data_IF_544734465087
#
_entry.id   IF_544734465087
#
_cell.length_a   1.000
_cell.length_b   1.000
_cell.length_c   1.000
_cell.angle_alpha   90.00
_cell.angle_beta   90.00
_cell.angle_gamma   90.00
#
_symmetry.space_group_name_H-M   'P 1'
#
loop_
_entity.id
_entity.type
_entity.pdbx_description
1 polymer ?
#
# COMPACT_ATOMS: atom_id res chain seq x y z
N UNK A 1 7.40 34.29 16.49
CA UNK A 1 6.47 33.71 15.55
C UNK A 1 6.92 32.25 14.84
N UNK A 2 6.24 31.37 14.40
CA UNK A 2 6.96 30.96 13.23
C UNK A 2 6.53 31.56 11.76
N UNK A 3 7.25 31.74 10.76
CA UNK A 3 7.94 32.26 9.60
C UNK A 3 6.32 32.57 8.87
N UNK A 4 5.83 31.46 8.78
CA UNK A 4 4.38 30.69 8.27
C UNK A 4 3.55 32.06 8.95
N UNK A 5 3.01 31.68 9.90
CA UNK A 5 2.03 32.56 10.78
C UNK A 5 2.04 33.84 10.48
N UNK A 6 3.49 34.29 10.38
CA UNK A 6 3.87 35.79 9.94
C UNK A 6 3.31 36.17 8.68
N UNK A 7 3.35 35.28 8.02
CA UNK A 7 3.19 35.48 6.43
C UNK A 7 1.59 35.02 6.24
N UNK A 8 0.74 34.89 7.25
CA UNK A 8 -0.92 34.97 7.66
C UNK A 8 -0.88 33.15 6.37
N UNK A 9 0.07 32.17 6.55
CA UNK A 9 -0.34 31.07 6.25
C UNK A 9 -0.67 30.41 7.60
N UNK A 10 -1.83 29.59 7.32
CA UNK A 10 -2.37 28.75 8.10
C UNK A 10 -1.76 27.43 8.03
N UNK A 11 -1.73 26.56 9.18
CA UNK A 11 -0.68 25.76 9.42
C UNK A 11 -1.57 24.52 10.67
N UNK A 12 -1.47 23.37 10.35
CA UNK A 12 -2.36 22.35 11.10
C UNK A 12 -0.97 21.35 11.69
N UNK A 13 -1.13 20.94 12.79
CA UNK A 13 -0.09 20.40 13.13
C UNK A 13 -0.12 18.81 13.81
N UNK A 14 0.30 17.99 12.94
CA UNK A 14 -0.08 16.32 12.93
C UNK A 14 0.48 16.14 14.94
N UNK A 15 0.56 15.24 15.12
CA UNK A 15 1.22 14.64 16.67
C UNK A 15 2.49 13.50 16.18
N UNK A 16 2.17 13.19 15.04
CA UNK A 16 3.25 12.58 14.25
C UNK A 16 3.28 12.56 13.13
N UNK A 17 2.66 11.28 12.15
CA UNK A 17 3.08 11.48 10.88
C UNK A 17 1.93 12.53 10.16
N UNK A 18 2.16 13.23 9.32
CA UNK A 18 1.88 14.17 8.33
C UNK A 18 0.49 13.95 7.67
N UNK A 19 0.97 12.54 6.97
CA UNK A 19 0.25 11.60 5.17
C UNK A 19 -1.70 12.07 5.74
N UNK A 20 -1.69 11.28 6.54
CA UNK A 20 -3.11 11.28 6.79
C UNK A 20 -3.85 12.28 7.27
N UNK A 21 -3.16 13.58 7.80
CA UNK A 21 -4.01 14.94 8.50
C UNK A 21 -3.95 15.39 6.93
N UNK A 22 -3.03 15.00 5.82
CA UNK A 22 -2.90 16.30 4.74
C UNK A 22 -4.09 15.55 3.58
N UNK A 23 -3.93 14.39 4.04
CA UNK A 23 -5.17 13.70 2.97
C UNK A 23 -6.42 13.92 3.86
N UNK A 24 -6.94 13.80 4.63
CA UNK A 24 -8.15 14.19 5.83
C UNK A 24 -8.60 16.08 5.15
N UNK A 25 -7.31 16.83 5.26
CA UNK A 25 -7.75 18.04 5.45
C UNK A 25 -7.92 18.27 3.94
N UNK A 26 -7.45 17.61 2.86
CA UNK A 26 -7.94 17.81 1.36
C UNK A 26 -9.26 17.63 0.75
N UNK A 27 -9.86 16.07 1.31
CA UNK A 27 -10.88 15.90 1.34
C UNK A 27 -11.86 16.42 2.05
N UNK A 28 -11.73 17.45 3.42
CA UNK A 28 -12.50 18.04 3.93
C UNK A 28 -12.48 19.29 3.03
N UNK A 29 -11.44 20.40 2.47
CA UNK A 29 -11.41 21.16 1.67
C UNK A 29 -12.18 21.43 0.42
N UNK A 30 -12.36 19.61 -0.23
CA UNK A 30 -12.94 19.47 -1.55
C UNK A 30 -14.30 19.01 -1.24
N UNK A 31 -15.01 19.79 -0.25
CA UNK A 31 -16.42 19.49 -0.03
C UNK A 31 -17.13 20.71 -0.65
N UNK A 32 -15.85 21.47 -0.77
CA UNK A 32 -16.38 23.51 -0.84
C UNK A 32 -15.42 23.92 -2.05
N UNK A 33 -14.45 23.15 -2.95
CA UNK A 33 -13.72 23.86 -3.69
C UNK A 33 -13.01 22.97 -4.10
N UNK A 34 -12.00 22.85 -5.49
CA UNK A 34 -11.34 22.35 -5.56
C UNK A 34 -9.88 21.86 -5.09
N UNK A 35 -8.97 21.43 -4.67
CA UNK A 35 -7.75 21.28 -4.08
C UNK A 35 -6.99 20.73 -4.67
N UNK A 36 -5.19 20.78 -4.73
CA UNK A 36 -4.52 20.98 -5.18
C UNK A 36 -3.44 20.48 -3.60
N UNK A 37 -2.87 19.12 -3.82
CA UNK A 37 -2.29 18.22 -3.09
C UNK A 37 -0.73 18.37 -3.32
N UNK A 38 0.40 18.70 -2.66
CA UNK A 38 1.53 18.82 -2.96
C UNK A 38 2.43 17.91 -1.88
N UNK A 39 2.96 16.74 -2.47
CA UNK A 39 4.02 15.39 -1.95
C UNK A 39 4.61 14.49 -2.88
N UNK A 40 5.96 14.00 -2.15
CA UNK A 40 6.54 13.07 -3.08
C UNK A 40 5.98 11.88 -2.37
N UNK A 41 5.76 11.84 -1.27
CA UNK A 41 4.89 10.58 -0.78
C UNK A 41 3.74 9.72 -1.79
N UNK A 42 4.25 8.14 -2.05
CA UNK A 42 3.43 7.34 -2.09
C UNK A 42 1.99 7.39 -1.56
N UNK A 43 2.27 7.40 0.49
CA UNK A 43 1.21 6.96 1.09
C UNK A 43 0.59 8.44 0.87
N UNK A 44 0.37 9.37 0.12
CA UNK A 44 -0.09 10.27 0.12
C UNK A 44 -0.82 10.10 -1.50
N UNK A 45 -0.73 9.40 -2.24
CA UNK A 45 -1.76 8.68 -3.37
C UNK A 45 -2.60 7.97 -3.03
N UNK A 46 -1.97 6.77 -2.41
CA UNK A 46 -2.70 5.70 -1.51
C UNK A 46 -3.97 5.98 -1.10
N UNK A 47 -3.99 6.95 0.56
CA UNK A 47 -5.06 7.93 0.91
C UNK A 47 -5.42 8.54 0.38
N UNK A 48 -5.36 9.14 -0.82
CA UNK A 48 -5.92 10.44 -0.99
C UNK A 48 -6.94 9.24 -2.31
N UNK A 49 -6.42 8.07 -2.72
CA UNK A 49 -7.20 7.23 -3.46
C UNK A 49 -8.25 6.46 -3.05
N UNK A 50 -7.81 6.24 -1.61
CA UNK A 50 -9.04 5.49 -0.60
C UNK A 50 -9.71 6.52 0.06
N UNK A 51 -9.78 7.58 0.41
CA UNK A 51 -10.53 8.53 0.93
C UNK A 51 -11.18 9.40 0.64
N UNK A 52 -10.96 9.65 -0.82
CA UNK A 52 -11.19 10.58 -1.50
C UNK A 52 -13.01 10.19 -1.33
N UNK A 53 -13.81 11.13 -1.65
CA UNK A 53 -14.97 10.86 -1.72
C UNK A 53 -15.76 11.50 -3.73
N UNK A 54 -16.58 10.46 -4.04
CA UNK A 54 -16.89 10.76 -6.05
C UNK A 54 -17.59 12.23 -6.09
N UNK A 55 -18.40 12.47 -4.41
CA UNK A 55 -19.29 13.57 -5.04
C UNK A 55 -18.54 14.72 -4.57
N UNK A 56 -17.44 14.90 -4.38
CA UNK A 56 -16.81 16.27 -4.11
C UNK A 56 -16.03 17.15 -5.27
N UNK A 57 -15.70 17.92 -5.38
CA UNK A 57 -14.64 19.14 -6.02
C UNK A 57 -13.65 18.14 -6.43
N UNK A 58 -12.84 18.57 -7.39
CA UNK A 58 -11.44 17.59 -8.05
C UNK A 58 -10.42 17.66 -6.93
N UNK A 59 -9.98 16.78 -6.71
CA UNK A 59 -8.56 16.82 -6.43
C UNK A 59 -7.68 16.38 -6.82
N UNK A 60 -6.57 17.05 -6.82
CA UNK A 60 -5.28 17.04 -7.68
C UNK A 60 -3.85 16.89 -6.91
N UNK A 61 -3.02 15.79 -7.10
CA UNK A 61 -2.21 15.43 -6.14
C UNK A 61 -0.83 15.44 -7.14
N UNK A 62 0.46 15.71 -6.80
CA UNK A 62 1.19 16.26 -7.48
C UNK A 62 2.56 16.59 -6.80
N UNK A 63 4.07 16.51 -7.38
CA UNK A 63 4.75 17.17 -7.01
C UNK A 63 5.01 18.59 -6.61
N UNK A 64 5.84 18.81 -5.48
CA UNK A 64 6.46 20.35 -5.26
C UNK A 64 8.02 20.07 -5.72
N UNK A 65 8.59 19.82 -6.18
CA UNK A 65 9.78 19.72 -7.27
C UNK A 65 9.81 20.77 -8.31
N UNK A 66 10.59 21.74 -8.26
CA UNK A 66 10.91 22.83 -8.95
C UNK A 66 11.50 21.82 -10.38
N UNK A 67 9.71 21.34 -11.09
CA UNK A 67 9.99 20.79 -12.43
C UNK A 67 9.62 21.75 -13.52
N UNK A 68 9.87 21.75 -14.98
CA UNK A 68 9.54 21.84 -15.57
C UNK A 68 7.74 21.97 -16.22
N UNK A 69 6.74 23.00 -16.62
CA UNK A 69 5.51 22.76 -16.77
C UNK A 69 5.17 21.59 -17.55
N UNK A 70 6.33 20.87 -18.77
CA UNK A 70 6.05 19.94 -19.36
C UNK A 70 6.58 18.49 -19.02
N UNK A 71 7.00 18.22 -17.85
CA UNK A 71 7.36 17.12 -17.02
C UNK A 71 6.94 16.95 -15.67
N UNK A 72 5.95 18.10 -15.49
CA UNK A 72 4.95 17.87 -14.13
C UNK A 72 4.00 16.62 -13.80
N UNK A 73 4.04 15.81 -13.50
CA UNK A 73 3.06 14.64 -13.33
C UNK A 73 2.06 14.88 -12.08
N UNK A 74 0.79 15.34 -12.66
CA UNK A 74 -0.59 15.63 -11.56
C UNK A 74 -1.31 14.73 -11.89
N UNK A 75 -1.78 14.24 -10.82
CA UNK A 75 -2.72 12.77 -10.56
C UNK A 75 -4.46 13.25 -10.54
N UNK A 76 -4.87 13.23 -11.21
CA UNK A 76 -6.39 13.68 -10.87
C UNK A 76 -7.04 12.48 -9.97
N UNK A 77 -6.92 13.18 -8.89
CA UNK A 77 -7.87 11.57 -7.95
C UNK A 77 -8.64 10.75 -8.71
N UNK A 78 -9.78 11.62 -8.83
CA UNK A 78 -11.39 11.10 -9.47
C UNK A 78 -11.12 9.96 -10.68
N UNK A 79 -10.18 10.88 -11.31
CA UNK A 79 -10.17 9.70 -12.66
C UNK A 79 -8.99 8.63 -12.23
N UNK A 80 -8.18 8.72 -11.18
CA UNK A 80 -7.13 7.39 -10.78
C UNK A 80 -8.22 6.66 -10.38
N UNK A 81 -9.47 6.76 -9.41
CA UNK A 81 -10.11 6.00 -8.96
C UNK A 81 -11.07 5.38 -9.84
N UNK A 82 -11.46 6.06 -10.66
CA UNK A 82 -12.33 5.56 -11.83
C UNK A 82 -11.41 4.52 -12.65
N UNK A 83 -10.40 5.05 -13.01
CA UNK A 83 -9.46 3.81 -13.92
C UNK A 83 -8.93 2.74 -12.87
N UNK A 84 -8.91 2.35 -11.58
CA UNK A 84 -8.51 1.71 -10.91
C UNK A 84 -9.86 0.69 -10.20
N UNK A 85 -10.88 1.36 -10.13
CA UNK A 85 -12.24 1.22 -9.33
C UNK A 85 -12.30 0.91 -8.24
N UNK A 86 -13.52 0.92 -7.45
CA UNK A 86 -14.02 0.98 -6.25
C UNK A 86 -13.42 0.73 -5.45
N UNK A 87 -13.74 -1.07 -5.46
CA UNK A 87 -13.05 -2.30 -5.03
C UNK A 87 -12.05 -2.33 -4.73
N UNK A 88 -10.89 -2.08 -6.03
CA UNK A 88 -9.46 -1.67 -5.90
C UNK A 88 -8.78 -0.68 -4.45
N UNK A 89 -9.63 0.71 -4.52
CA UNK A 89 -9.26 1.81 -4.26
C UNK A 89 -9.40 1.50 -2.71
N UNK A 90 -10.79 1.04 -2.04
CA UNK A 90 -10.71 0.46 -0.80
C UNK A 90 -9.64 -0.76 -0.23
N UNK A 91 -9.23 -1.29 -1.20
CA UNK A 91 -8.13 -2.50 -0.67
C UNK A 91 -6.76 -2.06 -1.30
N UNK A 92 -6.52 -0.27 -1.34
CA UNK A 92 -5.19 0.19 -1.57
C UNK A 92 -4.14 0.14 -0.22
N UNK A 93 -5.10 0.53 0.90
CA UNK A 93 -3.83 0.23 2.14
C UNK A 93 -3.60 -0.78 2.42
N UNK A 94 -4.49 -1.81 2.19
CA UNK A 94 -3.81 -3.14 2.53
C UNK A 94 -2.83 -3.88 1.47
N UNK A 95 -2.82 -3.22 0.55
CA UNK A 95 -2.00 -3.77 -0.91
C UNK A 95 -0.61 -2.95 -0.70
N UNK A 96 -0.68 -1.68 -0.10
CA UNK A 96 0.09 -1.14 0.21
C UNK A 96 1.19 -1.44 1.47
N UNK A 97 0.86 -1.79 2.71
CA UNK A 97 0.86 -2.19 3.82
C UNK A 97 1.92 -3.73 3.37
N UNK A 98 1.23 -4.18 3.09
CA UNK A 98 1.85 -6.12 2.42
C UNK A 98 2.78 -5.93 1.33
N UNK A 99 2.82 -5.44 0.59
CA UNK A 99 3.41 -5.06 -0.30
C UNK A 99 5.50 -4.51 -0.16
N UNK A 100 4.82 -3.89 0.96
CA UNK A 100 5.82 -3.09 1.79
C UNK A 100 5.78 -1.53 1.35
N UNK A 101 5.58 -0.65 2.52
CA UNK A 101 5.01 0.89 3.30
C UNK A 101 6.48 1.46 3.41
N UNK A 102 6.53 2.71 4.08
CA UNK A 102 7.15 3.21 4.57
C UNK A 102 8.18 2.78 6.01
N UNK A 103 7.36 1.71 6.21
CA UNK A 103 8.03 0.95 8.26
C UNK A 103 8.62 -0.23 7.58
N UNK A 104 8.14 -0.70 6.21
CA UNK A 104 8.65 -2.16 5.62
C UNK A 104 9.18 -2.37 4.33
N UNK A 105 10.37 -3.26 4.80
CA UNK A 105 11.05 -3.20 3.15
C UNK A 105 10.03 -3.74 2.37
N UNK A 106 9.98 -3.76 0.80
CA UNK A 106 9.41 -4.47 -0.10
C UNK A 106 9.53 -5.82 -0.47
N UNK A 107 8.88 -6.71 -1.29
CA UNK A 107 8.71 -7.97 -1.15
C UNK A 107 9.65 -8.12 -1.68
N UNK A 108 10.59 -9.15 -2.04
CA UNK A 108 11.88 -9.59 -3.31
C UNK A 108 10.88 -10.63 -3.92
N UNK A 109 10.92 -10.35 -5.32
CA UNK A 109 10.65 -11.03 -6.16
C UNK A 109 8.87 -10.81 -6.69
N UNK A 110 8.22 -9.51 -5.97
CA UNK A 110 6.83 -9.89 -6.08
C UNK A 110 7.09 -7.65 -6.87
N UNK A 111 6.18 -7.72 -7.85
CA UNK A 111 5.92 -6.40 -8.21
C UNK A 111 4.47 -5.67 -8.09
N UNK A 112 4.70 -4.29 -7.95
CA UNK A 112 3.42 -3.86 -7.48
C UNK A 112 2.28 -3.89 -8.32
N UNK A 113 2.84 -3.77 -9.69
CA UNK A 113 1.86 -4.16 -10.69
C UNK A 113 1.67 -5.51 -10.79
N UNK A 114 1.63 -6.20 -10.80
CA UNK A 114 1.45 -7.80 -10.32
C UNK A 114 0.22 -8.02 -9.44
N UNK A 115 0.53 -7.53 -8.35
CA UNK A 115 -0.47 -6.95 -7.11
C UNK A 115 -1.48 -6.41 -7.35
N UNK A 116 -1.45 -5.30 -7.65
CA UNK A 116 -2.59 -4.75 -8.48
C UNK A 116 -3.73 -5.41 -9.35
N UNK A 117 -3.15 -6.02 -10.38
CA UNK A 117 -3.75 -7.20 -11.32
C UNK A 117 -4.39 -8.33 -10.30
N UNK A 118 -3.84 -8.69 -9.41
CA UNK A 118 -4.03 -9.71 -8.76
C UNK A 118 -5.16 -9.55 -7.86
N UNK A 119 -5.16 -8.06 -7.01
CA UNK A 119 -6.07 -8.13 -6.04
C UNK A 119 -7.64 -7.45 -7.03
N UNK A 120 -7.39 -7.33 -7.94
CA UNK A 120 -8.85 -7.48 -9.21
C UNK A 120 -9.54 -8.53 -9.41
N UNK A 121 -8.56 -9.88 -9.26
CA UNK A 121 -9.54 -10.72 -9.64
C UNK A 121 -9.14 -12.17 -9.20
N UNK A 122 -8.41 -12.11 -8.01
CA UNK A 122 -8.38 -13.10 -6.81
C UNK A 122 -9.27 -12.91 -5.42
N UNK A 123 -10.39 -13.42 -5.51
CA UNK A 123 -11.37 -13.58 -4.26
C UNK A 123 -10.37 -13.39 -2.69
N UNK A 124 -9.59 -14.91 -2.96
CA UNK A 124 -9.04 -14.79 -1.43
C UNK A 124 -8.63 -13.99 -1.10
N UNK A 125 -7.51 -13.24 -1.74
CA UNK A 125 -6.79 -12.09 -1.67
C UNK A 125 -7.61 -11.14 -1.17
N UNK A 126 -8.75 -10.92 -1.81
CA UNK A 126 -9.96 -9.61 -1.59
C UNK A 126 -10.47 -10.05 0.03
N UNK A 127 -10.79 -11.28 -0.09
CA UNK A 127 -11.14 -11.31 1.33
C UNK A 127 -9.81 -10.90 2.76
N UNK A 128 -8.76 -11.52 2.09
CA UNK A 128 -7.42 -11.21 3.32
C UNK A 128 -7.46 -9.95 3.77
N UNK A 129 -7.92 -9.08 2.36
CA UNK A 129 -7.99 -7.14 2.32
C UNK A 129 -8.90 -6.71 3.19
N UNK A 130 -10.35 -7.33 3.06
CA UNK A 130 -11.22 -7.20 3.94
C UNK A 130 -11.22 -7.59 5.66
N UNK A 131 -10.46 -8.47 6.05
CA UNK A 131 -10.39 -8.72 7.54
C UNK A 131 -9.06 -7.64 8.21
N UNK A 132 -7.97 -7.67 7.08
CA UNK A 132 -7.20 -6.32 7.22
C UNK A 132 -7.56 -5.54 7.78
N UNK A 133 -8.57 -4.85 6.89
CA UNK A 133 -8.94 -3.47 7.22
C UNK A 133 -9.74 -3.19 8.02
N UNK A 134 -10.21 -3.99 8.33
CA UNK A 134 -11.92 -4.18 9.05
C UNK A 134 -11.72 -3.70 10.55
N UNK A 135 -11.83 -2.87 11.21
CA UNK A 135 -11.66 -1.96 12.75
C UNK A 135 -12.04 -2.99 13.48
N UNK A 136 -13.06 -4.10 13.74
CA UNK A 136 -13.33 -5.05 14.42
C UNK A 136 -12.61 -5.62 14.73
N UNK A 137 -11.39 -6.58 13.78
CA UNK A 137 -10.79 -7.63 14.05
C UNK A 137 -9.70 -7.41 14.94
N UNK A 138 -9.35 -8.27 15.55
CA UNK A 138 -8.17 -8.82 16.29
C UNK A 138 -6.78 -8.59 15.95
N UNK A 139 -5.66 -8.15 16.62
CA UNK A 139 -4.51 -8.38 16.00
C UNK A 139 -4.28 -9.64 15.22
N UNK A 140 -4.43 -10.59 15.72
CA UNK A 140 -4.21 -12.29 15.47
C UNK A 140 -4.85 -12.53 14.10
N UNK A 141 -6.15 -11.56 13.75
CA UNK A 141 -6.96 -11.74 12.81
C UNK A 141 -5.90 -11.54 11.56
N UNK A 142 -6.13 -10.49 11.86
CA UNK A 142 -5.25 -9.41 10.79
C UNK A 142 -4.08 -9.71 10.86
N UNK A 143 -2.96 -10.46 11.46
CA UNK A 143 -1.56 -11.33 11.22
C UNK A 143 -1.94 -12.61 10.60
N UNK A 144 -3.01 -13.12 10.40
CA UNK A 144 -3.67 -14.37 10.06
C UNK A 144 -3.77 -13.81 8.54
N UNK A 145 -4.16 -13.07 8.55
CA UNK A 145 -5.00 -12.51 7.14
C UNK A 145 -3.70 -11.63 5.91
N UNK A 146 -2.69 -11.02 6.50
CA UNK A 146 -1.37 -10.83 6.18
C UNK A 146 -0.38 -11.67 5.50
N UNK A 147 -0.36 -12.56 6.62
CA UNK A 147 0.19 -14.00 6.22
C UNK A 147 -0.12 -15.03 5.49
N UNK A 148 -1.66 -15.06 5.10
CA UNK A 148 -2.48 -15.73 4.03
C UNK A 148 -2.23 -15.13 2.39
N UNK A 149 -2.03 -13.49 2.79
CA UNK A 149 -2.21 -13.09 1.35
C UNK A 149 -0.78 -13.16 1.29
N UNK A 150 0.02 -13.18 2.37
CA UNK A 150 1.58 -13.30 1.66
C UNK A 150 1.92 -15.03 0.94
N UNK A 151 1.28 -15.59 1.86
CA UNK A 151 1.24 -17.30 1.18
C UNK A 151 0.93 -17.03 -0.19
N UNK A 152 -0.59 -16.33 -0.46
CA UNK A 152 -0.75 -16.16 -1.95
C UNK A 152 -0.27 -15.54 -2.82
N UNK A 153 0.79 -14.36 -2.46
CA UNK A 153 1.55 -13.61 -3.42
C UNK A 153 2.96 -14.62 -3.62
N UNK A 154 3.45 -15.08 -2.86
CA UNK A 154 4.12 -16.05 -3.29
C UNK A 154 4.23 -17.43 -3.57
N UNK A 155 2.50 -17.06 -4.77
CA UNK A 155 2.51 -18.50 -5.42
C UNK A 155 2.20 -20.14 -4.07
N UNK A 156 1.61 -19.86 -2.58
CA UNK A 156 1.44 -20.87 -2.20
C UNK A 156 -0.06 -21.19 -2.18
N UNK A 157 -0.40 -22.57 -1.73
CA UNK A 157 -2.02 -22.86 -1.41
C UNK A 157 -2.52 -22.09 -0.12
N UNK A 158 -3.91 -21.83 -0.31
CA UNK A 158 -4.58 -21.50 0.98
C UNK A 158 -4.50 -22.43 2.04
N UNK A 159 -4.17 -21.54 3.18
CA UNK A 159 -3.88 -22.34 4.25
C UNK A 159 -2.98 -23.16 4.36
N UNK A 160 -1.73 -23.06 3.43
CA UNK A 160 -0.82 -23.68 3.93
C UNK A 160 0.37 -23.06 4.73
N UNK A 161 -0.07 -22.26 5.23
CA UNK A 161 1.36 -21.50 5.99
C UNK A 161 2.49 -20.93 5.20
N UNK A 162 3.11 -19.88 5.76
CA UNK A 162 4.29 -19.05 5.43
C UNK A 162 5.40 -20.04 5.32
N UNK A 163 5.65 -20.63 6.85
CA UNK A 163 6.78 -21.53 6.94
C UNK A 163 6.84 -22.90 6.12
N UNK A 164 5.77 -23.05 6.06
CA UNK A 164 5.74 -24.66 5.12
C UNK A 164 5.99 -24.30 3.96
N UNK A 165 4.93 -23.02 3.44
CA UNK A 165 5.62 -22.85 1.99
C UNK A 165 6.53 -22.34 1.73
N UNK A 166 7.82 -21.77 2.65
CA UNK A 166 9.02 -21.15 3.11
C UNK A 166 10.09 -22.61 2.80
N UNK A 167 9.62 -23.66 3.71
CA UNK A 167 10.37 -24.73 3.74
C UNK A 167 10.14 -25.75 2.24
N UNK A 168 9.18 -25.58 1.45
CA UNK A 168 8.74 -26.54 0.08
C UNK A 168 9.87 -25.55 -0.96
N UNK A 169 10.05 -24.30 -0.93
CA UNK A 169 10.43 -23.54 -1.45
C UNK A 169 11.64 -24.20 -1.41
N UNK A 170 12.59 -23.51 -0.08
CA UNK A 170 13.86 -24.20 0.13
C UNK A 170 14.07 -25.63 -0.53
N UNK A 171 13.14 -26.66 -0.58
CA UNK A 171 13.94 -27.83 -0.77
C UNK A 171 13.42 -28.36 -2.27
N UNK A 172 12.81 -27.69 -2.73
CA UNK A 172 12.99 -27.49 -4.48
C UNK A 172 13.47 -27.01 -4.61
N UNK A 173 14.17 -25.69 -4.48
CA UNK A 173 15.10 -25.27 -4.92
C UNK A 173 16.62 -26.24 -4.62
N UNK A 174 17.19 -26.97 -3.38
CA UNK A 174 17.81 -27.37 -3.31
C UNK A 174 18.20 -28.74 -3.94
N UNK A 175 16.76 -29.60 -4.02
CA UNK A 175 17.01 -30.61 -4.61
C UNK A 175 16.81 -30.76 -6.61
N UNK A 176 16.99 -29.62 -6.71
CA UNK A 176 17.00 -29.40 -8.53
C UNK A 176 18.20 -30.06 -8.97
N UNK A 177 17.81 -31.06 -9.62
CA UNK A 177 18.88 -32.10 -10.37
C UNK A 177 20.28 -31.15 -11.21
N UNK A 178 20.04 -29.86 -11.61
CA UNK A 178 20.93 -29.22 -12.38
C UNK A 178 21.95 -27.97 -11.73
N UNK A 179 22.03 -28.05 -10.12
CA UNK A 179 22.63 -26.93 -9.69
C UNK A 179 24.23 -27.18 -9.53
N UNK A 180 24.78 -26.02 -9.84
CA UNK A 180 26.05 -25.24 -9.68
C UNK A 180 25.91 -24.12 -8.81
N UNK A 181 24.71 -23.31 -7.84
CA UNK A 181 24.93 -22.00 -7.58
C UNK A 181 24.00 -22.38 -5.97
N UNK A 182 24.26 -21.84 -5.25
CA UNK A 182 24.56 -21.60 -3.97
C UNK A 182 22.70 -21.18 -3.78
N UNK A 183 22.12 -21.58 -2.57
CA UNK A 183 20.71 -20.63 -2.84
C UNK A 183 20.98 -19.65 -1.67
N UNK A 184 20.68 -18.70 -2.62
CA UNK A 184 20.81 -16.77 -2.25
C UNK A 184 19.42 -17.09 -0.96
N UNK A 185 19.64 -16.05 0.16
CA UNK A 185 18.84 -15.90 1.19
C UNK A 185 18.08 -14.97 0.87
N UNK A 186 17.92 -14.08 0.10
CA UNK A 186 16.71 -13.52 -0.09
C UNK A 186 15.83 -14.03 -1.08
N UNK A 187 16.31 -14.95 -2.06
CA UNK A 187 14.93 -15.63 -2.67
C UNK A 187 14.42 -16.46 -1.85
N UNK A 188 14.32 -16.95 -0.23
CA UNK A 188 13.33 -17.02 0.63
C UNK A 188 12.56 -16.05 1.27
N UNK A 189 11.40 -16.94 0.89
CA UNK A 189 10.00 -15.91 1.50
C UNK A 189 10.32 -15.55 2.87
N UNK A 190 9.84 -14.51 3.76
CA UNK A 190 10.39 -14.27 5.05
C UNK A 190 9.71 -15.00 5.92
N UNK A 191 9.57 -15.39 6.61
CA UNK A 191 8.87 -16.40 8.20
C UNK A 191 7.50 -15.87 8.94
N UNK A 192 7.09 -16.50 8.86
CA UNK A 192 5.62 -16.57 9.97
C UNK A 192 5.83 -15.05 10.76
N UNK A 193 7.17 -15.23 11.80
CA UNK A 193 7.19 -13.88 12.21
C UNK A 193 7.67 -12.71 11.72
N UNK A 194 8.54 -12.68 10.52
CA UNK A 194 9.08 -11.66 9.78
C UNK A 194 7.66 -11.01 8.85
N UNK A 195 7.18 -11.35 8.69
CA UNK A 195 5.33 -10.96 8.06
C UNK A 195 4.65 -10.80 8.91
N UNK A 196 4.40 -10.50 9.83
CA UNK A 196 3.40 -10.04 10.97
C UNK A 196 3.77 -8.53 11.07
N UNK A 197 5.17 -7.69 10.49
CA UNK A 197 5.43 -6.91 10.33
C UNK A 197 4.44 -6.05 9.01
N UNK A 198 4.23 -6.78 8.35
CA UNK A 198 3.43 -5.98 6.84
C UNK A 198 1.95 -6.09 7.51
N UNK A 199 1.91 -5.92 8.95
CA UNK A 199 0.47 -6.78 9.25
C UNK A 199 -0.03 -5.84 10.74
N UNK A 200 1.29 -5.08 11.22
CA UNK A 200 1.15 -4.09 12.20
C UNK A 200 1.67 -2.90 12.73
#
# INVERSE_FOLDING_TARGET
MDTLQEHSIETIQAKGDADLLIVKTAVEKSTRQEVVVYGEDTDLLILLCHLAENNSHCIFFTTDKHISMKNLKVWDIQKTQQVLGEDVCLRLPFVHAIIGCDTTSRLHGIGKSAVLKKIKSYHHLQTQGEVFLKESMGKDDVCKAGEEALVNLYGGMPLEGLDLLRWRQFTTKTMAINRSSIVQVQNLLQTSDAAKFHSM
#
